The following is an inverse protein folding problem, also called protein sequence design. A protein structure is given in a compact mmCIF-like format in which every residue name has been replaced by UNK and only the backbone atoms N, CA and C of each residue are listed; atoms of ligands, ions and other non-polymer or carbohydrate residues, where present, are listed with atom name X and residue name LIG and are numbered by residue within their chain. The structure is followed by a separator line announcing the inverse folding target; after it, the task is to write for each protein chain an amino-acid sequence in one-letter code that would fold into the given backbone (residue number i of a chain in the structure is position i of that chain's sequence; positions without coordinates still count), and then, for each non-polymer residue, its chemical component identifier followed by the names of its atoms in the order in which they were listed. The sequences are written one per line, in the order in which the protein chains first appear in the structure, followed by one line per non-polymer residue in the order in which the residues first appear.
data_IF_911739475425
#
_entry.id   IF_911739475425
#
_cell.length_a   1.000
_cell.length_b   1.000
_cell.length_c   1.000
_cell.angle_alpha   90.00
_cell.angle_beta   90.00
_cell.angle_gamma   90.00
#
_symmetry.space_group_name_H-M   'P 1'
#
loop_
_entity.id
_entity.type
_entity.pdbx_description
1 polymer ?
#
# COMPACT_ATOMS: atom_id res chain seq x y z
N UNK A 1 41.60 -28.38 -39.24
CA UNK A 1 40.40 -28.60 -40.25
C UNK A 1 39.78 -29.64 -39.41
N UNK A 2 38.83 -29.37 -38.61
CA UNK A 2 37.86 -30.63 -37.72
C UNK A 2 37.69 -30.46 -36.47
N UNK A 3 36.70 -29.28 -36.13
CA UNK A 3 36.12 -29.01 -34.92
C UNK A 3 34.55 -28.15 -35.19
N UNK A 4 33.80 -28.46 -36.52
CA UNK A 4 32.48 -27.30 -36.45
C UNK A 4 31.56 -28.96 -37.29
N UNK A 5 31.31 -29.94 -36.34
CA UNK A 5 30.35 -30.84 -37.04
C UNK A 5 29.68 -31.73 -35.41
N UNK A 6 29.56 -30.65 -34.89
CA UNK A 6 28.19 -31.31 -33.43
C UNK A 6 27.22 -30.83 -32.85
N UNK A 7 26.54 -29.34 -33.54
CA UNK A 7 25.73 -29.06 -33.30
C UNK A 7 24.55 -28.38 -34.48
N UNK A 8 24.25 -29.92 -35.74
CA UNK A 8 23.64 -29.98 -36.38
C UNK A 8 21.80 -30.41 -35.50
N UNK A 9 21.64 -30.06 -34.65
CA UNK A 9 20.12 -30.18 -34.15
C UNK A 9 19.96 -28.82 -33.53
N UNK A 10 19.98 -27.66 -33.71
CA UNK A 10 19.38 -26.71 -33.22
C UNK A 10 17.60 -26.88 -33.46
N UNK A 11 16.81 -26.90 -32.42
CA UNK A 11 15.47 -26.69 -33.22
C UNK A 11 15.07 -24.98 -33.60
N UNK A 12 15.01 -25.25 -34.86
CA UNK A 12 14.13 -24.20 -35.41
C UNK A 12 13.01 -23.41 -34.70
N UNK A 13 13.68 -21.88 -34.42
CA UNK A 13 12.23 -21.64 -33.40
C UNK A 13 11.70 -20.63 -34.67
N UNK A 14 10.26 -21.41 -34.93
CA UNK A 14 9.29 -20.81 -35.48
C UNK A 14 8.71 -19.66 -35.01
N UNK A 15 8.79 -18.30 -35.57
CA UNK A 15 8.39 -17.24 -34.15
C UNK A 15 6.81 -17.59 -34.42
N UNK A 16 5.99 -18.10 -33.16
CA UNK A 16 4.39 -18.45 -33.04
C UNK A 16 4.45 -16.90 -32.20
N UNK A 17 3.22 -16.83 -33.52
CA UNK A 17 2.27 -15.05 -33.37
C UNK A 17 2.13 -15.13 -32.08
N UNK A 18 2.16 -13.92 -31.13
CA UNK A 18 1.96 -13.02 -30.39
C UNK A 18 2.78 -13.60 -29.35
N UNK A 19 4.21 -13.11 -29.61
CA UNK A 19 4.99 -12.47 -28.16
C UNK A 19 4.34 -11.43 -27.79
N UNK A 20 3.74 -11.38 -26.73
CA UNK A 20 3.58 -10.86 -25.45
C UNK A 20 5.23 -10.36 -25.16
N UNK A 21 5.34 -9.27 -25.84
CA UNK A 21 6.79 -8.88 -26.00
C UNK A 21 7.03 -7.68 -24.28
N UNK A 22 7.67 -8.02 -23.61
CA UNK A 22 7.71 -7.17 -22.14
C UNK A 22 8.51 -5.82 -22.58
N UNK A 23 7.69 -5.06 -22.71
CA UNK A 23 7.55 -3.75 -23.52
C UNK A 23 7.88 -3.06 -21.56
N UNK A 24 9.13 -2.56 -21.43
CA UNK A 24 9.67 -1.65 -20.08
C UNK A 24 9.02 -0.58 -20.14
N UNK A 25 8.26 -0.31 -21.23
CA UNK A 25 7.67 1.65 -21.74
C UNK A 25 6.77 1.38 -21.00
N UNK A 26 6.34 2.75 -20.51
CA UNK A 26 4.43 2.59 -20.34
C UNK A 26 3.46 3.22 -21.38
N UNK A 27 2.59 2.58 -21.81
CA UNK A 27 1.97 3.31 -22.66
C UNK A 27 1.53 4.38 -22.78
N UNK A 28 1.17 4.91 -24.13
CA UNK A 28 0.42 6.00 -24.04
C UNK A 28 -0.59 6.99 -23.02
N UNK A 29 -1.48 5.96 -22.75
CA UNK A 29 -2.30 6.22 -21.96
C UNK A 29 -1.69 6.18 -20.41
N UNK A 30 -1.20 5.27 -20.13
CA UNK A 30 -0.39 4.94 -18.25
C UNK A 30 0.48 6.51 -18.28
N UNK A 31 1.17 6.85 -19.36
CA UNK A 31 2.18 7.99 -19.15
C UNK A 31 0.64 9.09 -18.96
N UNK A 32 -0.14 9.05 -19.77
CA UNK A 32 -1.46 10.44 -19.40
C UNK A 32 -1.85 10.25 -17.97
N UNK A 33 -2.33 9.37 -17.44
CA UNK A 33 -2.60 8.93 -16.32
C UNK A 33 -1.55 9.49 -15.14
N UNK A 34 -0.16 8.56 -15.19
CA UNK A 34 0.76 9.43 -14.24
C UNK A 34 1.15 10.48 -14.66
N UNK A 35 0.63 11.39 -15.39
CA UNK A 35 0.52 13.09 -15.76
C UNK A 35 -0.31 13.75 -15.38
N UNK A 36 -1.60 13.04 -15.17
CA UNK A 36 -2.58 14.02 -14.96
C UNK A 36 -2.23 13.27 -13.24
N UNK A 37 -2.09 12.21 -12.85
CA UNK A 37 -2.03 12.51 -11.07
C UNK A 37 -1.02 13.57 -10.75
N UNK A 38 0.41 13.72 -11.39
CA UNK A 38 1.47 14.62 -11.10
C UNK A 38 0.43 15.79 -11.12
N UNK A 39 0.34 15.93 -12.33
CA UNK A 39 -0.54 17.39 -12.72
C UNK A 39 -1.19 17.88 -10.79
N UNK A 40 -2.58 17.05 -11.26
CA UNK A 40 -3.87 16.83 -9.86
C UNK A 40 -2.71 17.54 -8.32
N UNK A 41 -2.01 16.31 -8.30
CA UNK A 41 -1.07 16.61 -6.95
C UNK A 41 -0.58 17.86 -6.34
N UNK A 42 0.32 18.43 -7.38
CA UNK A 42 1.04 19.65 -7.85
C UNK A 42 0.40 20.49 -7.77
N UNK A 43 -0.68 20.71 -8.21
CA UNK A 43 -2.34 22.14 -8.05
C UNK A 43 -2.59 21.93 -6.90
N UNK A 44 -3.04 20.96 -6.15
CA UNK A 44 -3.22 20.77 -4.45
C UNK A 44 -2.50 21.39 -3.35
N UNK A 45 -0.84 21.17 -4.10
CA UNK A 45 -0.32 21.22 -3.45
C UNK A 45 0.40 22.27 -2.24
N UNK A 46 -0.26 22.66 -1.12
CA UNK A 46 0.07 23.75 -0.13
C UNK A 46 1.03 23.42 1.03
N UNK A 47 1.81 24.02 0.70
CA UNK A 47 2.97 23.93 1.93
C UNK A 47 2.33 24.01 2.95
N UNK A 48 2.65 25.01 3.27
CA UNK A 48 2.02 26.04 5.11
C UNK A 48 0.83 24.79 5.33
N UNK A 49 -0.51 24.76 4.73
CA UNK A 49 -1.78 23.77 5.15
C UNK A 49 -0.99 22.20 5.24
N UNK A 50 0.04 21.94 4.48
CA UNK A 50 0.39 20.47 4.82
C UNK A 50 1.26 20.42 6.21
N UNK A 51 2.41 21.46 6.13
CA UNK A 51 2.88 21.34 7.70
C UNK A 51 1.92 21.65 8.83
N UNK A 52 1.04 22.51 8.60
CA UNK A 52 -0.42 22.17 9.66
C UNK A 52 -1.05 21.06 9.91
N UNK A 53 -0.99 20.31 8.57
CA UNK A 53 -2.06 18.88 8.77
C UNK A 53 -0.99 18.46 9.42
N UNK A 54 0.16 17.81 9.05
CA UNK A 54 1.35 17.23 9.39
C UNK A 54 1.26 17.51 10.70
N UNK A 55 1.19 18.80 11.90
CA UNK A 55 1.12 19.06 12.81
C UNK A 55 -0.05 18.67 13.91
N UNK A 56 -1.27 18.89 13.31
CA UNK A 56 -2.47 18.35 14.02
C UNK A 56 -3.03 17.24 13.41
N UNK A 57 -2.29 16.23 13.01
CA UNK A 57 -2.51 15.49 12.42
C UNK A 57 -3.86 14.69 11.64
N UNK A 58 -4.13 15.68 10.82
CA UNK A 58 -5.79 16.01 10.10
C UNK A 58 -5.62 15.53 8.89
N UNK A 59 -6.49 14.31 8.40
CA UNK A 59 -6.36 13.76 7.45
C UNK A 59 -6.72 14.92 5.97
N UNK A 60 -6.04 14.75 5.45
CA UNK A 60 -6.38 15.72 3.78
C UNK A 60 -7.65 16.16 3.37
N UNK A 61 -8.58 15.83 3.58
CA UNK A 61 -10.42 15.42 3.71
C UNK A 61 -10.37 16.01 1.95
N UNK A 62 -10.20 17.49 1.79
CA UNK A 62 -10.40 18.45 0.56
C UNK A 62 -9.87 17.40 -0.69
N UNK A 63 -8.32 17.47 -0.55
CA UNK A 63 -8.04 16.67 -1.68
C UNK A 63 -8.34 15.63 -1.80
N UNK A 64 -8.14 14.91 -0.75
CA UNK A 64 -9.00 13.51 -1.43
C UNK A 64 -10.39 13.05 -1.40
N UNK A 65 -11.34 13.97 -1.69
CA UNK A 65 -12.59 14.33 -2.31
C UNK A 65 -12.66 14.65 -3.60
N UNK A 66 -11.50 15.58 -4.23
CA UNK A 66 -11.60 16.14 -5.00
C UNK A 66 -10.54 14.97 -6.02
N UNK A 67 -9.90 13.98 -5.61
CA UNK A 67 -8.90 13.07 -6.09
C UNK A 67 -9.96 11.81 -6.76
N UNK A 68 -11.03 11.32 -5.43
CA UNK A 68 -12.40 10.87 -6.08
C UNK A 68 -13.14 11.53 -7.12
N UNK A 69 -13.36 12.82 -7.13
CA UNK A 69 -14.31 13.20 -7.83
C UNK A 69 -13.40 12.85 -9.23
N UNK A 70 -12.37 12.98 -9.14
CA UNK A 70 -11.65 12.73 -11.03
C UNK A 70 -11.33 11.44 -11.12
N UNK A 71 -11.78 10.40 -10.22
CA UNK A 71 -11.61 9.23 -10.45
C UNK A 71 -10.38 8.18 -9.95
N UNK A 72 -9.19 9.35 -9.17
CA UNK A 72 -8.16 8.26 -8.91
C UNK A 72 -7.93 7.62 -7.79
N UNK A 73 -8.96 7.65 -7.22
CA UNK A 73 -9.82 6.61 -5.80
C UNK A 73 -10.72 5.43 -6.48
N UNK A 74 -10.10 4.24 -6.34
CA UNK A 74 -10.55 2.77 -6.90
C UNK A 74 -10.67 3.23 -8.36
N UNK A 75 -9.56 3.34 -9.36
CA UNK A 75 -9.51 3.63 -10.55
C UNK A 75 -9.57 2.49 -11.26
N UNK A 76 -9.16 1.03 -10.40
CA UNK A 76 -9.09 -0.09 -11.13
C UNK A 76 -10.65 -1.09 -10.66
N UNK A 77 -11.81 -0.47 -10.18
CA UNK A 77 -13.00 -0.98 -9.49
C UNK A 77 -13.56 -1.07 -11.18
N UNK A 78 -14.55 -1.83 -10.95
CA UNK A 78 -15.40 -1.69 -12.10
C UNK A 78 -16.32 -0.41 -12.78
N UNK A 79 -16.63 -0.28 -13.37
CA UNK A 79 -17.59 0.63 -13.91
C UNK A 79 -18.77 0.62 -13.17
N UNK A 80 -19.27 -0.62 -13.32
CA UNK A 80 -20.48 -0.60 -12.10
C UNK A 80 -20.84 0.18 -10.98
N UNK A 81 -19.67 -0.31 -10.42
CA UNK A 81 -18.85 0.53 -9.15
C UNK A 81 -18.32 1.68 -8.48
N UNK A 82 -18.34 2.38 -9.93
CA UNK A 82 -17.71 3.94 -9.77
C UNK A 82 -16.68 4.01 -10.25
N UNK A 83 -15.58 2.82 -10.23
CA UNK A 83 -14.35 2.47 -10.87
C UNK A 83 -14.32 3.18 -12.56
N UNK A 84 -13.18 3.16 -12.84
CA UNK A 84 -12.64 3.14 -13.97
C UNK A 84 -12.45 2.01 -14.95
N UNK A 85 -12.62 0.83 -14.30
CA UNK A 85 -12.19 -0.48 -14.99
C UNK A 85 -10.49 -0.44 -15.16
N UNK A 86 -9.99 -0.11 -14.94
CA UNK A 86 -8.14 -0.17 -15.27
C UNK A 86 -7.77 -1.18 -14.52
N UNK A 87 -6.12 -1.59 -14.50
CA UNK A 87 -5.65 -2.65 -13.46
C UNK A 87 -4.83 -2.16 -12.43
N UNK A 88 -4.57 -2.91 -11.50
CA UNK A 88 -3.52 -2.77 -10.70
C UNK A 88 -2.38 -1.66 -10.76
N UNK A 89 -1.84 -2.11 -12.21
CA UNK A 89 -0.65 -0.86 -12.70
C UNK A 89 -0.74 0.54 -12.51
N UNK A 90 -2.16 0.71 -13.10
CA UNK A 90 -2.80 2.32 -13.25
C UNK A 90 -3.05 2.97 -11.77
N UNK A 91 -3.11 1.59 -10.85
CA UNK A 91 -3.33 2.50 -9.47
C UNK A 91 -2.13 2.78 -8.69
N UNK A 92 -0.75 2.06 -9.13
CA UNK A 92 0.04 2.28 -8.42
C UNK A 92 0.80 3.43 -8.99
N UNK A 93 0.26 3.59 -10.33
CA UNK A 93 1.57 4.85 -11.25
C UNK A 93 0.72 6.05 -10.36
N UNK A 94 -0.87 6.14 -9.47
CA UNK A 94 -1.38 7.62 -9.21
C UNK A 94 -0.50 7.49 -7.87
N UNK A 95 -0.52 6.78 -7.53
CA UNK A 95 -0.01 6.46 -5.68
C UNK A 95 1.71 6.79 -5.67
N UNK A 96 2.37 6.22 -6.97
CA UNK A 96 3.82 6.87 -6.65
C UNK A 96 4.03 8.13 -6.65
N UNK A 97 3.28 9.07 -7.74
CA UNK A 97 3.07 10.11 -7.90
C UNK A 97 2.66 10.84 -6.70
N UNK A 98 1.72 10.56 -6.66
CA UNK A 98 0.81 11.10 -4.62
C UNK A 98 1.95 11.34 -3.62
N UNK A 99 2.61 9.68 -3.56
CA UNK A 99 3.64 9.98 -2.46
C UNK A 99 4.98 10.85 -2.80
N UNK A 100 5.03 10.60 -3.96
CA UNK A 100 6.63 11.43 -4.97
C UNK A 100 6.31 13.29 -4.27
N UNK A 101 5.03 13.61 -4.32
CA UNK A 101 4.90 14.97 -3.81
C UNK A 101 5.19 15.43 -2.33
N UNK A 102 4.25 14.40 -2.08
CA UNK A 102 4.10 14.65 -0.60
C UNK A 102 3.88 13.51 0.33
N UNK A 103 4.43 12.58 0.76
CA UNK A 103 4.89 11.23 1.66
C UNK A 103 3.26 11.01 2.42
N UNK A 104 3.50 12.31 3.19
CA UNK A 104 1.89 12.36 4.14
C UNK A 104 0.83 12.08 3.99
N UNK A 105 0.64 12.94 2.65
CA UNK A 105 -0.84 12.97 1.70
C UNK A 105 -1.30 12.09 1.15
N UNK A 106 -0.39 11.99 -0.01
CA UNK A 106 0.36 10.55 -0.89
C UNK A 106 -0.36 9.23 0.10
N UNK A 107 0.20 8.86 1.20
CA UNK A 107 -0.30 8.07 2.28
C UNK A 107 -1.83 8.30 2.50
N UNK A 108 -2.09 9.41 2.62
CA UNK A 108 -3.54 9.55 3.58
C UNK A 108 -4.44 9.37 2.39
N UNK A 109 -4.07 9.45 1.28
CA UNK A 109 -5.10 9.62 -0.03
C UNK A 109 -5.05 7.69 -0.39
N UNK A 110 -4.15 6.81 -0.50
CA UNK A 110 -3.63 5.51 -1.03
C UNK A 110 -4.60 4.70 -0.06
N UNK A 111 -4.38 5.02 1.19
CA UNK A 111 -4.85 3.81 2.25
C UNK A 111 -6.79 4.74 2.07
N UNK A 112 -7.42 5.31 2.24
CA UNK A 112 -8.70 5.50 2.17
C UNK A 112 -9.52 4.92 1.83
N UNK A 113 -9.44 3.98 0.28
CA UNK A 113 -10.02 2.88 0.08
C UNK A 113 -9.51 1.60 0.08
N UNK A 114 -8.31 1.28 1.00
CA UNK A 114 -7.36 0.21 0.87
C UNK A 114 -7.89 -0.78 1.40
N UNK A 115 -9.42 -1.46 2.34
CA UNK A 115 -9.55 -2.14 2.62
C UNK A 115 -11.09 -2.34 1.65
N UNK A 116 -11.31 -1.68 0.65
CA UNK A 116 -12.54 -1.72 0.21
C UNK A 116 -12.27 -2.60 -1.28
N UNK A 117 -10.94 -3.38 -1.27
CA UNK A 117 -10.44 -4.36 -2.15
C UNK A 117 -10.86 -5.76 -1.86
N UNK A 118 -11.49 -6.19 -0.17
CA UNK A 118 -11.48 -7.18 0.18
C UNK A 118 -12.90 -7.61 0.16
N UNK A 119 -13.64 -5.85 0.11
CA UNK A 119 -15.28 -6.14 -0.58
C UNK A 119 -15.30 -6.42 -2.10
N UNK A 120 -14.22 -5.63 -3.04
CA UNK A 120 -14.41 -5.74 -4.35
C UNK A 120 -14.01 -7.42 -4.69
N UNK A 121 -12.80 -8.06 -4.11
CA UNK A 121 -12.98 -9.77 -4.47
C UNK A 121 -14.16 -10.67 -3.96
N UNK A 122 -14.72 -10.55 -2.68
CA UNK A 122 -15.45 -11.42 -1.85
C UNK A 122 -16.75 -10.63 -1.71
N UNK A 123 -16.83 -9.70 -1.63
CA UNK A 123 -18.57 -8.92 -1.26
C UNK A 123 -19.59 -9.71 -2.29
N UNK A 124 -20.71 -9.80 -1.97
CA UNK A 124 -22.37 -9.57 -2.50
C UNK A 124 -22.41 -8.49 -4.10
N UNK A 125 -22.89 -8.85 -4.79
CA UNK A 125 -23.50 -7.24 -5.55
C UNK A 125 -24.15 -6.19 -4.71
N UNK A 126 -24.90 -6.61 -4.15
CA UNK A 126 -25.52 -5.54 -2.93
C UNK A 126 -24.65 -5.09 -2.09
N UNK A 127 -23.13 -5.84 -1.39
CA UNK A 127 -22.25 -5.28 -0.78
C UNK A 127 -21.79 -4.16 -1.42
N UNK A 128 -20.56 -5.12 -2.72
CA UNK A 128 -20.35 -4.43 -3.26
C UNK A 128 -20.99 -2.62 -3.65
N UNK A 129 -21.71 -2.30 -4.31
CA UNK A 129 -22.21 -1.42 -4.73
C UNK A 129 -23.06 -0.26 -3.70
N UNK A 130 -22.92 -1.03 -1.96
CA UNK A 130 -22.92 -0.61 -0.97
C UNK A 130 -22.43 0.49 -0.45
N UNK A 131 -20.70 -0.09 -0.64
CA UNK A 131 -19.82 0.20 -0.15
C UNK A 131 -18.56 0.64 -0.88
N UNK A 132 -18.93 0.00 -2.13
CA UNK A 132 -17.79 0.39 -3.18
C UNK A 132 -17.89 1.68 -3.66
N UNK A 133 -19.22 1.94 -4.07
CA UNK A 133 -19.77 3.25 -5.00
C UNK A 133 -19.69 4.41 -4.01
N UNK A 134 -19.99 4.85 -2.74
CA UNK A 134 -19.65 5.73 -2.02
C UNK A 134 -18.16 6.11 -1.86
N UNK A 135 -17.27 4.99 -1.76
CA UNK A 135 -15.63 5.24 -1.41
C UNK A 135 -14.90 5.81 -2.96
N UNK A 136 -15.52 5.25 -4.05
CA UNK A 136 -15.11 6.01 -5.48
C UNK A 136 -15.46 7.62 -6.02
N UNK A 137 -16.65 8.08 -4.55
CA UNK A 137 -17.30 9.21 -4.91
C UNK A 137 -16.53 9.99 -3.60
N UNK A 138 -14.96 9.72 -2.87
CA UNK A 138 -14.74 10.30 -1.45
C UNK A 138 -15.84 10.57 -0.66
N UNK A 139 -16.61 9.54 -0.59
CA UNK A 139 -17.91 9.68 0.59
C UNK A 139 -17.57 8.81 1.60
N UNK A 140 -17.11 7.27 1.44
CA UNK A 140 -16.55 6.89 2.62
C UNK A 140 -15.27 6.37 2.17
N UNK A 141 -14.55 6.11 3.92
CA UNK A 141 -13.45 5.80 3.92
C UNK A 141 -13.35 4.22 4.30
N UNK A 142 -12.22 3.38 4.11
CA UNK A 142 -12.62 2.46 4.52
C UNK A 142 -11.42 1.84 5.41
N UNK A 143 -11.36 0.36 6.34
CA UNK A 143 -10.87 0.46 7.03
C UNK A 143 -10.72 -0.96 7.49
N UNK A 144 -9.63 -2.10 7.77
CA UNK A 144 -8.90 -3.04 7.71
C UNK A 144 -8.93 -3.51 8.97
N UNK A 145 -9.04 -4.16 10.05
CA UNK A 145 -9.06 -4.66 10.98
C UNK A 145 -9.04 -6.02 11.15
N UNK A 146 -7.07 -6.33 11.68
CA UNK A 146 -6.76 -7.41 11.04
C UNK A 146 -5.57 -7.87 12.17
N UNK A 147 -5.06 -6.83 12.50
CA UNK A 147 -4.16 -7.15 13.69
C UNK A 147 -4.62 -6.71 15.55
N UNK A 148 -4.38 -7.28 16.08
CA UNK A 148 -4.78 -7.34 17.37
C UNK A 148 -3.29 -7.05 18.43
N UNK A 149 -3.52 -6.49 19.69
CA UNK A 149 -2.45 -6.33 20.55
C UNK A 149 -1.72 -7.68 20.44
N UNK A 150 -1.62 -8.48 20.51
CA UNK A 150 -0.92 -9.69 20.43
C UNK A 150 -0.69 -10.36 19.65
N UNK A 151 -1.42 -10.15 18.58
CA UNK A 151 -1.42 -10.99 17.13
C UNK A 151 -0.84 -9.97 15.88
N UNK A 152 -0.11 -9.94 15.29
CA UNK A 152 0.78 -8.83 14.52
C UNK A 152 1.09 -9.53 13.40
N UNK A 153 2.32 -10.12 13.37
CA UNK A 153 2.74 -11.07 12.26
C UNK A 153 1.91 -12.19 12.05
N UNK A 154 1.31 -13.00 13.11
CA UNK A 154 0.76 -13.91 13.17
C UNK A 154 -0.35 -13.67 13.29
N UNK A 155 -1.22 -14.05 12.21
CA UNK A 155 -2.61 -13.72 12.44
C UNK A 155 -3.48 -15.26 12.69
N UNK A 156 -2.60 -16.11 12.51
CA UNK A 156 -3.37 -17.51 12.04
C UNK A 156 -4.39 -17.70 13.27
N UNK A 157 -3.71 -17.24 14.79
CA UNK A 157 -4.88 -17.32 15.65
C UNK A 157 -5.03 -16.14 15.96
N UNK A 158 -6.35 -15.74 16.54
CA UNK A 158 -7.15 -14.39 16.90
C UNK A 158 -7.91 -14.54 18.06
N UNK A 159 -7.87 -13.57 18.92
CA UNK A 159 -8.79 -13.21 19.89
C UNK A 159 -9.92 -12.67 19.65
N UNK A 160 -10.08 -11.70 18.85
CA UNK A 160 -11.18 -11.11 18.70
C UNK A 160 -12.27 -12.25 17.79
N UNK A 161 -13.67 -12.03 18.25
CA UNK A 161 -14.20 -13.34 18.35
C UNK A 161 -16.10 -13.26 17.44
N UNK A 162 -16.49 -13.78 16.28
CA UNK A 162 -17.84 -13.48 16.24
C UNK A 162 -18.36 -15.05 16.48
N UNK A 163 -19.99 -14.65 17.01
CA UNK A 163 -20.43 -15.69 17.89
C UNK A 163 -21.96 -15.52 17.30
N UNK A 164 -22.53 -16.35 16.36
CA UNK A 164 -23.80 -16.60 15.85
C UNK A 164 -24.74 -16.28 16.88
N UNK A 165 -25.82 -15.62 16.95
CA UNK A 165 -26.62 -15.45 17.75
C UNK A 165 -28.38 -14.75 17.13
N UNK A 166 -28.75 -15.92 16.85
CA UNK A 166 -30.25 -15.69 15.98
C UNK A 166 -29.80 -15.54 14.45
N UNK A 167 -29.95 -14.33 14.20
CA UNK A 167 -29.71 -13.71 12.56
C UNK A 167 -28.82 -12.83 12.35
N UNK A 168 -27.51 -12.85 13.55
CA UNK A 168 -26.70 -12.04 13.72
C UNK A 168 -25.63 -12.63 13.93
N UNK A 169 -24.54 -11.68 13.69
CA UNK A 169 -22.97 -12.17 15.07
C UNK A 169 -22.77 -11.36 15.69
N UNK A 170 -22.59 -11.55 16.85
CA UNK A 170 -22.14 -10.82 17.72
C UNK A 170 -20.29 -10.49 18.22
N UNK A 171 -19.99 -9.73 17.94
CA UNK A 171 -18.24 -9.80 18.09
C UNK A 171 -17.81 -8.97 18.91
N UNK A 172 -16.80 -9.33 19.74
CA UNK A 172 -16.10 -9.24 20.89
C UNK A 172 -14.76 -9.48 20.82
N UNK A 173 -14.06 -8.34 21.07
CA UNK A 173 -12.53 -8.63 21.59
C UNK A 173 -12.23 -6.69 20.82
N UNK A 174 -10.60 -6.77 20.54
CA UNK A 174 -9.95 -5.54 20.14
C UNK A 174 -8.92 -5.50 19.37
N UNK A 175 -8.81 -4.47 18.17
CA UNK A 175 -7.83 -4.41 17.10
C UNK A 175 -7.18 -3.30 17.27
N UNK A 176 -5.76 -3.29 16.95
CA UNK A 176 -4.73 -2.18 16.96
C UNK A 176 -4.16 -2.04 16.17
N UNK A 177 -3.47 -0.88 15.90
CA UNK A 177 -3.22 -0.06 14.72
C UNK A 177 -3.90 0.03 13.39
N UNK A 178 -5.28 0.04 13.26
CA UNK A 178 -5.97 -0.20 12.80
C UNK A 178 -6.21 1.30 11.72
N UNK A 179 -5.64 1.35 10.85
CA UNK A 179 -5.60 2.68 9.43
C UNK A 179 -7.03 2.77 9.48
N UNK A 180 -7.07 4.60 9.61
CA UNK A 180 -8.30 4.75 9.25
C UNK A 180 -9.06 5.12 10.10
N UNK A 181 -9.01 4.28 11.57
CA UNK A 181 -9.59 3.77 12.33
C UNK A 181 -10.91 4.83 13.24
N UNK A 182 -10.31 5.61 13.44
CA UNK A 182 -11.43 6.68 13.80
C UNK A 182 -11.96 7.51 12.66
N UNK A 183 -11.94 7.40 11.36
CA UNK A 183 -12.15 8.25 10.15
C UNK A 183 -13.64 7.23 9.37
N UNK A 184 -12.95 6.28 9.31
CA UNK A 184 -13.53 4.77 8.42
C UNK A 184 -15.17 5.10 8.83
N UNK A 185 -15.57 4.84 7.41
CA UNK A 185 -17.31 4.15 7.41
C UNK A 185 -17.77 3.16 7.61
N UNK A 186 -16.86 2.24 7.32
CA UNK A 186 -16.95 1.06 7.96
C UNK A 186 -15.26 0.39 7.79
N UNK A 187 -15.52 -1.29 8.58
CA UNK A 187 -14.35 -1.93 8.81
C UNK A 187 -14.65 -3.34 8.27
N UNK A 188 -13.39 -3.60 7.71
CA UNK A 188 -13.44 -5.29 7.31
C UNK A 188 -12.76 -6.52 8.57
N UNK A 189 -13.56 -6.68 8.96
CA UNK A 189 -12.75 -6.89 10.55
C UNK A 189 -12.72 -8.60 10.33
N UNK A 190 -11.46 -9.36 10.40
CA UNK A 190 -11.31 -10.69 10.73
C UNK A 190 -11.48 -11.40 12.24
N UNK A 191 -12.51 -11.67 12.43
CA UNK A 191 -12.71 -12.69 13.74
C UNK A 191 -12.40 -14.22 13.35
N UNK A 192 -12.74 -14.90 14.64
CA UNK A 192 -12.55 -16.38 14.93
C UNK A 192 -14.24 -16.35 15.38
N UNK A 193 -14.65 -17.38 14.22
CA UNK A 193 -15.91 -17.92 14.25
C UNK A 193 -16.32 -19.21 14.92
N UNK A 194 -15.34 -20.32 14.83
CA UNK A 194 -15.11 -21.25 15.09
C UNK A 194 -13.83 -21.42 15.74
N UNK A 195 -13.32 -21.51 16.86
CA UNK A 195 -12.70 -21.56 17.91
C UNK A 195 -12.00 -23.41 17.93
N UNK A 196 -12.77 -23.85 17.53
CA UNK A 196 -12.92 -25.36 17.73
C UNK A 196 -12.03 -25.51 16.67
N UNK A 197 -11.83 -24.98 15.19
CA UNK A 197 -11.22 -25.27 13.91
C UNK A 197 -9.94 -25.58 14.46
N UNK A 198 -9.47 -26.56 13.36
CA UNK A 198 -8.27 -26.95 13.11
C UNK A 198 -7.75 -26.95 11.76
N UNK A 199 -6.59 -26.44 11.46
CA UNK A 199 -5.48 -25.03 11.85
C UNK A 199 -6.87 -24.09 12.36
N UNK A 200 -6.28 -23.51 13.74
CA UNK A 200 -7.31 -22.31 14.31
C UNK A 200 -7.96 -21.21 13.08
N UNK A 201 -7.06 -20.56 11.92
CA UNK A 201 -7.20 -19.71 11.02
C UNK A 201 -8.11 -20.24 9.81
N UNK A 202 -8.70 -21.83 10.30
CA UNK A 202 -10.06 -22.25 9.17
C UNK A 202 -11.11 -21.82 9.99
N UNK A 203 -11.49 -21.49 11.03
CA UNK A 203 -12.57 -20.74 11.71
C UNK A 203 -12.51 -19.54 11.58
N UNK A 204 -12.07 -18.67 10.87
CA UNK A 204 -11.82 -17.17 10.71
C UNK A 204 -12.99 -16.64 9.41
N UNK A 205 -13.18 -15.96 9.45
CA UNK A 205 -14.01 -14.92 8.46
C UNK A 205 -13.79 -13.89 8.92
N UNK A 206 -14.25 -12.69 7.55
CA UNK A 206 -14.19 -11.30 7.36
C UNK A 206 -15.46 -11.06 7.31
N UNK A 207 -15.94 -9.91 8.41
CA UNK A 207 -16.98 -9.47 8.97
C UNK A 207 -17.36 -7.97 8.57
N UNK A 208 -18.60 -7.57 8.13
CA UNK A 208 -18.45 -5.73 7.69
C UNK A 208 -18.91 -5.28 9.19
N UNK A 209 -18.16 -4.30 9.09
CA UNK A 209 -19.31 -4.01 10.60
C UNK A 209 -18.85 -1.98 10.34
N UNK A 210 -20.35 -1.24 9.75
CA UNK A 210 -20.05 0.16 10.11
C UNK A 210 -19.79 1.02 11.33
N UNK A 211 -19.47 2.42 10.87
CA UNK A 211 -19.21 3.31 11.71
C UNK A 211 -20.70 3.44 12.87
N UNK A 212 -20.29 4.02 14.21
CA UNK A 212 -21.50 4.13 14.62
C UNK A 212 -22.33 2.39 15.15
N UNK A 213 -22.10 1.08 14.63
CA UNK A 213 -22.43 -0.07 15.64
C UNK A 213 -22.61 0.13 17.46
N UNK A 214 -23.66 0.15 17.47
CA UNK A 214 -23.21 0.25 19.15
C UNK A 214 -22.13 -1.21 19.72
N UNK A 215 -21.63 -0.49 20.57
CA UNK A 215 -20.27 -1.15 21.48
C UNK A 215 -19.39 -1.45 20.10
N UNK A 216 -19.41 -0.30 19.22
CA UNK A 216 -18.17 -0.06 18.41
C UNK A 216 -17.35 1.06 18.99
N UNK A 217 -16.64 0.96 19.69
CA UNK A 217 -15.36 1.90 19.86
C UNK A 217 -14.25 2.14 19.60
N UNK A 218 -13.72 3.33 19.16
CA UNK A 218 -12.03 3.78 18.19
C UNK A 218 -11.77 5.08 19.26
N UNK A 219 -9.92 4.42 19.43
CA UNK A 219 -9.54 5.19 20.35
C UNK A 219 -8.44 5.57 19.28
N UNK A 220 -7.54 6.83 18.87
CA UNK A 220 -6.75 7.36 18.33
C UNK A 220 -5.42 6.70 18.90
N UNK A 221 -4.23 6.26 18.22
CA UNK A 221 -2.86 5.60 18.71
C UNK A 221 -2.41 6.87 18.39
N UNK A 222 -1.67 7.97 19.72
CA UNK A 222 -0.94 9.28 19.34
C UNK A 222 -0.35 9.23 20.31
N UNK A 223 1.15 10.02 19.97
CA UNK A 223 1.80 10.14 18.69
C UNK A 223 2.49 9.36 17.87
N UNK A 224 2.50 9.87 16.91
CA UNK A 224 3.19 8.82 15.88
C UNK A 224 4.28 9.29 15.25
N UNK A 225 5.43 8.60 14.52
CA UNK A 225 6.50 8.85 14.53
C UNK A 225 6.25 9.48 12.94
N UNK A 226 5.82 8.55 11.87
CA UNK A 226 5.57 9.62 10.82
C UNK A 226 3.75 9.08 9.68
N UNK A 227 3.47 9.10 8.79
CA UNK A 227 2.10 9.00 8.31
C UNK A 227 1.17 9.90 9.43
N UNK A 228 1.10 10.86 9.71
CA UNK A 228 0.76 11.59 10.78
C UNK A 228 -0.94 12.27 10.31
N UNK A 229 -0.55 12.16 8.83
CA UNK A 229 -2.10 12.57 8.38
C UNK A 229 -2.92 11.55 7.78
N UNK A 230 -2.98 10.10 8.26
CA UNK A 230 -3.60 9.32 8.51
C UNK A 230 -4.07 8.56 9.64
N UNK A 231 -5.25 8.61 9.96
CA UNK A 231 -5.78 8.25 11.24
C UNK A 231 -5.10 6.46 11.56
N UNK A 232 -5.05 6.11 12.79
CA UNK A 232 -4.34 4.53 13.07
C UNK A 232 -5.08 4.98 14.50
N UNK A 233 -6.40 3.76 14.74
CA UNK A 233 -6.52 3.79 16.07
C UNK A 233 -6.31 2.10 16.71
N UNK A 234 -6.95 2.16 17.87
CA UNK A 234 -7.44 0.92 18.72
C UNK A 234 -8.85 0.59 18.27
N UNK A 235 -9.17 -0.32 18.16
CA UNK A 235 -10.93 -0.30 18.12
C UNK A 235 -11.04 -1.71 18.95
N UNK A 236 -12.11 -1.34 19.81
CA UNK A 236 -12.95 -1.69 20.90
C UNK A 236 -14.34 -2.50 20.56
N UNK A 237 -14.41 -3.91 20.38
CA UNK A 237 -15.83 -4.48 20.36
C UNK A 237 -16.41 -4.90 21.38
N UNK A 238 -17.31 -4.54 21.98
CA UNK A 238 -18.40 -4.56 22.85
C UNK A 238 -19.42 -5.44 22.60
N UNK A 239 -19.66 -6.56 22.21
CA UNK A 239 -21.14 -7.53 22.06
C UNK A 239 -21.83 -6.35 20.69
N UNK A 240 -20.90 -6.05 19.40
CA UNK A 240 -20.95 -5.23 18.34
C UNK A 240 -21.79 -6.50 17.62
N UNK A 241 -23.55 -6.11 17.56
CA UNK A 241 -24.42 -7.05 16.76
C UNK A 241 -24.17 -6.60 15.29
N UNK A 242 -24.06 -7.41 14.33
CA UNK A 242 -24.10 -6.97 13.00
C UNK A 242 -25.07 -8.35 12.29
N UNK A 243 -25.81 -8.07 11.10
CA UNK A 243 -26.52 -9.05 10.41
C UNK A 243 -25.52 -10.60 9.93
N UNK A 244 -26.11 -11.77 9.61
CA UNK A 244 -25.23 -12.52 9.25
C UNK A 244 -24.87 -12.13 7.72
N UNK A 245 -25.96 -11.26 6.85
CA UNK A 245 -25.54 -10.57 5.42
C UNK A 245 -24.56 -9.91 5.32
N UNK A 246 -23.69 -9.88 6.62
CA UNK A 246 -22.55 -8.74 6.83
C UNK A 246 -21.08 -9.65 5.93
N UNK A 247 -21.22 -11.04 6.26
CA UNK A 247 -20.50 -12.07 6.26
C UNK A 247 -19.22 -11.51 4.65
N UNK A 248 -18.34 -11.11 4.53
CA UNK A 248 -17.75 -11.30 2.93
C UNK A 248 -17.47 -13.05 2.48
N UNK A 249 -17.40 -13.44 1.71
CA UNK A 249 -17.42 -14.68 1.15
C UNK A 249 -18.06 -16.00 1.97
N UNK A 250 -17.44 -16.39 2.30
CA UNK A 250 -17.94 -18.18 2.72
C UNK A 250 -17.41 -18.27 4.19
N UNK A 251 -17.66 -18.86 4.98
CA UNK A 251 -17.61 -19.00 6.60
C UNK A 251 -16.03 -19.43 6.22
N UNK A 252 -15.34 -19.60 7.80
CA UNK A 252 -13.82 -19.81 7.52
C UNK A 252 -13.08 -19.76 6.46
N UNK A 253 -13.10 -18.69 5.37
CA UNK A 253 -12.06 -18.05 4.40
C UNK A 253 -11.54 -17.25 5.28
N UNK A 254 -11.75 -16.63 5.73
CA UNK A 254 -11.64 -15.10 6.24
C UNK A 254 -9.96 -15.11 5.94
N UNK A 255 -9.42 -15.56 6.82
CA UNK A 255 -7.83 -15.61 6.51
C UNK A 255 -7.48 -15.88 5.52
N UNK A 256 -8.07 -16.90 4.27
CA UNK A 256 -7.17 -17.18 2.76
C UNK A 256 -7.30 -15.31 2.45
N UNK A 257 -8.43 -14.62 2.36
CA UNK A 257 -9.16 -13.78 2.15
C UNK A 257 -8.13 -12.83 1.99
N UNK A 258 -7.66 -12.61 3.84
CA UNK A 258 -7.35 -11.42 3.88
C UNK A 258 -5.23 -11.89 3.12
N UNK A 259 -5.12 -13.06 2.94
CA UNK A 259 -3.72 -13.52 2.74
C UNK A 259 -4.01 -12.73 1.43
N UNK A 260 -5.13 -13.22 0.26
CA UNK A 260 -4.94 -12.81 -0.94
C UNK A 260 -5.52 -11.45 -1.44
N UNK A 261 -5.85 -11.07 -0.79
CA UNK A 261 -5.67 -8.93 -0.32
C UNK A 261 -4.15 -8.71 -0.12
N UNK A 262 -3.30 -9.32 0.31
CA UNK A 262 -2.34 -8.99 0.61
C UNK A 262 -1.21 -8.90 -0.21
N UNK A 263 -1.53 -10.12 -1.48
CA UNK A 263 -1.10 -10.44 -2.44
C UNK A 263 -0.71 -8.97 -3.43
N UNK A 264 -2.12 -8.34 -3.36
CA UNK A 264 -2.19 -6.37 -4.30
C UNK A 264 -1.68 -5.83 -2.97
N UNK A 265 -1.92 -5.42 -1.93
CA UNK A 265 -1.75 -4.41 -0.85
C UNK A 265 -0.44 -4.03 -0.89
N UNK A 266 0.19 -5.30 -0.57
CA UNK A 266 2.32 -5.30 -0.97
C UNK A 266 2.38 -4.36 -2.21
N UNK A 267 2.00 -4.85 -3.19
CA UNK A 267 2.20 -3.95 -4.80
C UNK A 267 2.13 -1.98 -4.52
N UNK A 268 0.75 -2.15 -3.91
CA UNK A 268 0.34 -0.58 -3.25
C UNK A 268 1.82 0.27 -2.16
N UNK A 269 1.39 -0.82 -1.37
CA UNK A 269 2.56 -0.15 -0.38
C UNK A 269 4.35 -0.12 -0.98
N UNK A 270 4.42 -0.89 -2.02
CA UNK A 270 5.70 -0.69 -3.07
C UNK A 270 5.42 0.46 -3.69
N UNK A 271 4.87 0.40 -4.04
CA UNK A 271 4.47 2.17 -4.77
C UNK A 271 4.65 3.16 -3.88
N UNK A 272 3.84 2.93 -2.72
CA UNK A 272 4.02 4.32 -1.76
C UNK A 272 5.07 3.99 -0.85
N UNK A 273 6.16 3.19 -0.99
CA UNK A 273 7.56 3.73 -0.93
C UNK A 273 8.53 3.89 -1.65
N UNK A 274 8.68 3.69 -2.95
CA UNK A 274 8.69 4.22 -4.25
C UNK A 274 8.56 5.42 -4.86
N UNK A 275 7.55 6.10 -4.57
CA UNK A 275 7.31 7.22 -4.24
C UNK A 275 7.56 8.20 -2.86
N UNK A 276 7.85 7.96 -2.23
CA UNK A 276 8.38 8.65 -1.18
C UNK A 276 9.95 8.47 -1.27
N UNK A 277 10.73 7.53 -2.04
CA UNK A 277 12.04 7.46 -2.01
C UNK A 277 12.57 8.70 -3.44
N UNK A 278 11.53 8.31 -4.19
CA UNK A 278 11.77 9.64 -5.23
C UNK A 278 11.23 10.78 -4.89
N UNK A 279 10.45 11.40 -4.43
CA UNK A 279 10.13 12.50 -3.56
C UNK A 279 11.14 13.34 -3.11
N UNK A 280 11.89 12.18 -2.01
CA UNK A 280 13.38 12.74 -1.07
C UNK A 280 14.38 12.81 -1.80
N UNK A 281 14.81 11.78 -2.75
CA UNK A 281 15.65 12.08 -4.25
C UNK A 281 15.55 13.56 -5.17
N UNK A 282 14.17 13.83 -5.30
CA UNK A 282 13.92 14.85 -5.99
C UNK A 282 14.36 15.97 -4.99
N UNK A 283 14.30 16.32 -4.08
CA UNK A 283 14.69 17.38 -2.81
C UNK A 283 16.30 17.25 -2.96
N UNK A 284 17.19 16.06 -2.56
CA UNK A 284 18.41 16.07 -2.38
C UNK A 284 18.81 17.14 -3.26
N UNK A 285 18.20 15.92 -5.39
CA UNK A 285 19.18 16.42 -6.05
C UNK A 285 18.90 18.33 -6.50
N UNK A 286 17.85 18.91 -5.97
CA UNK A 286 17.68 19.87 -6.42
C UNK A 286 18.52 21.22 -5.42
N UNK A 287 18.17 20.53 -4.56
CA UNK A 287 19.01 21.32 -3.22
C UNK A 287 20.85 21.04 -3.85
N UNK A 288 21.37 19.85 -4.02
CA UNK A 288 22.51 19.66 -4.32
C UNK A 288 23.14 20.35 -5.20
N UNK A 289 22.04 20.66 -6.29
CA UNK A 289 22.06 21.94 -7.78
C UNK A 289 22.21 23.01 -7.27
N UNK A 290 21.99 23.52 -6.17
CA UNK A 290 21.61 25.13 -5.92
C UNK A 290 22.90 25.38 -4.65
N UNK A 291 23.19 24.13 -3.75
CA UNK A 291 23.83 24.48 -2.40
C UNK A 291 24.89 24.82 -2.55
N UNK A 292 25.93 25.78 -2.18
CA UNK A 292 27.29 25.80 -2.39
C UNK A 292 28.11 26.05 -1.40
N UNK A 293 29.19 25.48 -0.95
CA UNK A 293 29.92 25.15 -0.07
C UNK A 293 31.64 24.64 -0.81
N UNK A 294 32.44 25.39 0.14
CA UNK A 294 33.83 25.03 -0.49
C UNK A 294 34.32 26.37 -2.10
N UNK A 295 33.22 27.19 -2.05
CA UNK A 295 33.37 27.81 -3.48
C UNK A 295 32.66 26.88 -5.02
N UNK A 296 32.24 25.91 -4.26
CA UNK A 296 31.52 25.41 -5.57
C UNK A 296 29.79 24.49 -5.06
N UNK A 297 29.33 23.94 -5.99
CA UNK A 297 27.95 23.55 -5.64
C UNK A 297 28.37 22.30 -5.06
N UNK A 298 27.38 21.60 -4.49
CA UNK A 298 27.55 20.16 -3.91
C UNK A 298 27.26 19.03 -4.83
N UNK A 299 27.09 19.23 -5.67
CA UNK A 299 27.44 18.33 -7.48
C UNK A 299 28.17 18.59 -7.54
N UNK A 300 29.04 19.15 -7.86
CA UNK A 300 30.57 19.12 -8.27
C UNK A 300 31.51 18.44 -7.49
N UNK A 301 30.87 17.95 -5.86
CA UNK A 301 32.03 17.05 -5.33
C UNK A 301 31.23 15.19 -5.59
N UNK A 302 32.52 14.45 -6.25
CA UNK A 302 32.73 13.37 -6.54
C UNK A 302 31.59 12.40 -5.82
N UNK A 303 31.82 12.56 -4.18
CA UNK A 303 31.26 12.26 -3.48
C UNK A 303 29.23 11.79 -3.22
N UNK A 304 28.96 13.73 -3.25
CA UNK A 304 27.73 14.06 -3.62
C UNK A 304 27.09 13.09 -4.69
N UNK A 305 28.05 13.35 -6.17
CA UNK A 305 27.80 12.24 -7.21
C UNK A 305 27.38 10.83 -7.32
N UNK A 306 28.35 10.39 -6.38
CA UNK A 306 28.21 9.34 -6.53
C UNK A 306 26.93 8.46 -5.46
N UNK A 307 26.67 9.38 -3.98
CA UNK A 307 25.69 9.37 -3.63
C UNK A 307 24.21 9.51 -3.93
N UNK A 308 24.07 10.57 -5.32
CA UNK A 308 22.93 10.50 -5.93
C UNK A 308 22.55 9.56 -6.57
N UNK A 309 23.89 8.47 -7.61
CA UNK A 309 24.18 7.70 -8.51
C UNK A 309 23.36 6.59 -7.74
N UNK A 310 24.05 6.12 -6.26
CA UNK A 310 23.51 5.00 -5.59
C UNK A 310 21.77 5.23 -5.53
N UNK A 311 21.69 6.68 -5.03
CA UNK A 311 20.50 6.90 -4.77
C UNK A 311 19.09 6.42 -5.95
N UNK A 312 19.36 6.75 -6.98
CA UNK A 312 18.78 6.89 -8.41
C UNK A 312 19.32 5.04 -8.53
N UNK A 313 19.91 4.61 -8.37
CA UNK A 313 19.88 2.72 -9.03
C UNK A 313 18.99 1.98 -8.11
N UNK A 314 19.00 2.35 -7.14
CA UNK A 314 18.01 1.83 -5.78
C UNK A 314 16.76 2.16 -6.47
N UNK A 315 16.37 3.24 -6.60
CA UNK A 315 15.02 3.73 -6.70
C UNK A 315 14.69 2.76 -8.19
N UNK A 316 15.23 2.60 -9.38
CA UNK A 316 14.85 2.19 -10.42
C UNK A 316 14.84 0.77 -10.22
N UNK A 317 15.77 -0.10 -9.47
CA UNK A 317 15.75 -1.03 -9.08
C UNK A 317 14.02 -1.51 -8.70
N UNK A 318 13.90 -0.66 -7.40
CA UNK A 318 12.64 -0.52 -6.57
C UNK A 318 11.41 -0.56 -7.69
N UNK A 319 11.82 0.02 -8.62
CA UNK A 319 10.33 0.24 -9.79
C UNK A 319 10.25 -0.71 -10.65
N UNK A 320 11.48 -1.26 -10.88
CA UNK A 320 10.90 -2.33 -11.78
C UNK A 320 10.22 -3.53 -11.12
N UNK A 321 11.04 -4.07 -9.88
CA UNK A 321 10.53 -4.71 -8.69
C UNK A 321 8.88 -4.89 -8.56
N UNK A 322 8.57 -3.10 -8.65
CA UNK A 322 7.54 -2.95 -8.36
C UNK A 322 6.33 -2.84 -9.18
N UNK A 323 6.80 -2.14 -10.64
CA UNK A 323 6.03 -2.33 -11.75
C UNK A 323 5.97 -4.32 -12.29
N UNK A 324 6.88 -5.03 -12.20
CA UNK A 324 6.53 -6.40 -12.63
C UNK A 324 5.57 -7.12 -11.69
N UNK A 325 5.52 -6.79 -10.49
CA UNK A 325 4.70 -7.60 -9.51
C UNK A 325 3.25 -7.30 -10.05
N UNK A 326 2.96 -5.50 -9.85
CA UNK A 326 1.75 -5.42 -10.87
C UNK A 326 1.21 -5.52 -11.97
N UNK A 327 2.02 -5.33 -13.35
CA UNK A 327 1.62 -6.37 -14.52
C UNK A 327 1.46 -7.84 -13.98
N UNK A 328 2.56 -8.22 -13.34
CA UNK A 328 1.95 -9.79 -13.15
C UNK A 328 0.61 -9.80 -12.90
N UNK A 329 0.22 -9.30 -11.74
CA UNK A 329 -0.97 -9.38 -10.78
C UNK A 329 -1.97 -9.41 -12.63
N UNK A 330 -2.16 -8.11 -13.02
CA UNK A 330 -3.42 -7.61 -13.77
C UNK A 330 -3.44 -8.47 -14.94
N UNK A 331 -2.16 -9.56 -15.08
CA UNK A 331 -1.98 -10.60 -16.09
C UNK A 331 -3.01 -12.01 -15.55
N UNK A 332 -3.47 -11.80 -14.71
CA UNK A 332 -3.57 -12.83 -13.38
C UNK A 332 -3.10 -14.00 -13.43
N UNK A 333 -1.02 -13.35 -12.44
CA UNK A 333 -0.23 -14.04 -12.59
C UNK A 333 0.60 -13.73 -11.63
N UNK A 334 -0.60 -13.80 -10.18
CA UNK A 334 0.01 -13.58 -8.87
C UNK A 334 1.57 -14.36 -8.84
N UNK A 335 2.26 -13.99 -7.98
CA UNK A 335 3.46 -14.33 -7.58
C UNK A 335 3.81 -13.31 -5.73
N UNK A 336 3.38 -14.44 -4.79
CA UNK A 336 3.65 -13.99 -3.66
C UNK A 336 5.09 -13.58 -3.21
N UNK A 337 6.01 -14.44 -3.71
CA UNK A 337 7.34 -14.23 -4.20
C UNK A 337 7.59 -12.77 -4.19
N UNK A 338 7.53 -12.48 -5.93
CA UNK A 338 7.64 -11.52 -6.31
C UNK A 338 6.53 -9.93 -5.86
N UNK A 339 5.99 -10.06 -5.09
CA UNK A 339 5.13 -8.95 -4.67
C UNK A 339 5.70 -8.55 -3.38
N UNK A 340 6.35 -9.87 -2.69
CA UNK A 340 6.51 -9.84 -0.93
C UNK A 340 8.69 -9.14 -1.81
N UNK A 341 9.15 -9.13 -2.63
CA UNK A 341 10.37 -8.83 -2.96
C UNK A 341 10.05 -7.60 -3.06
N UNK A 342 9.38 -6.95 -3.98
CA UNK A 342 8.72 -5.79 -4.54
C UNK A 342 8.64 -5.17 -3.47
N UNK A 343 7.56 -5.88 -2.24
CA UNK A 343 7.57 -4.49 -0.83
C UNK A 343 8.76 -4.16 -0.04
N UNK A 344 9.45 -5.25 0.34
CA UNK A 344 10.81 -5.81 1.18
C UNK A 344 11.53 -4.68 0.32
N UNK A 345 12.08 -4.69 -0.78
CA UNK A 345 12.79 -3.94 -1.54
C UNK A 345 12.38 -2.29 -1.26
N UNK A 346 11.53 -2.18 -2.15
CA UNK A 346 10.87 -0.68 -2.05
C UNK A 346 10.64 0.27 -0.83
N UNK A 347 9.89 -0.29 0.35
CA UNK A 347 10.44 -0.13 1.89
C UNK A 347 11.53 -0.15 2.49
N UNK A 348 12.66 -0.95 2.01
CA UNK A 348 14.41 -0.61 2.29
C UNK A 348 15.00 0.63 1.58
N UNK A 349 14.64 0.70 0.19
CA UNK A 349 15.33 1.61 -0.21
C UNK A 349 14.46 3.00 -0.08
N UNK A 350 13.18 3.32 0.78
CA UNK A 350 12.57 4.42 0.81
C UNK A 350 13.42 5.66 2.08
N UNK A 351 13.52 4.23 2.98
CA UNK A 351 14.31 4.70 4.13
C UNK A 351 15.28 4.98 3.88
N UNK A 352 16.71 4.21 2.98
CA UNK A 352 17.94 4.68 3.19
C UNK A 352 18.23 5.42 1.89
N UNK A 353 17.34 6.16 0.82
CA UNK A 353 17.04 7.27 0.17
C UNK A 353 16.65 8.30 1.22
N UNK A 354 15.54 8.29 1.87
CA UNK A 354 15.35 9.68 2.61
C UNK A 354 16.40 9.70 3.41
N UNK A 355 17.23 8.82 4.20
CA UNK A 355 18.42 8.90 4.95
C UNK A 355 19.75 10.10 4.55
N UNK A 356 19.87 9.51 3.10
CA UNK A 356 20.56 10.16 2.20
C UNK A 356 20.30 11.41 1.69
N UNK A 357 19.14 11.91 1.73
CA UNK A 357 18.36 13.08 1.26
C UNK A 357 18.57 13.99 2.65
N UNK A 358 18.39 13.69 3.76
CA UNK A 358 18.54 14.28 4.69
C UNK A 358 20.05 14.46 4.49
N UNK A 359 21.26 13.76 5.08
CA UNK A 359 22.49 14.10 4.71
C UNK A 359 22.96 14.77 3.95
N UNK A 360 22.52 14.49 2.20
CA UNK A 360 22.94 16.01 1.83
C UNK A 360 22.12 17.39 2.07
N UNK A 361 21.50 17.14 2.47
CA UNK A 361 21.01 18.72 3.03
C UNK A 361 21.24 19.24 4.47
N UNK A 362 21.96 18.22 5.16
CA UNK A 362 23.11 19.04 6.41
C UNK A 362 22.18 19.03 7.44
N UNK A 363 22.29 20.57 7.93
CA UNK A 363 21.10 20.78 9.34
C UNK A 363 19.52 21.57 8.25
N UNK A 364 20.26 21.43 7.09
CA UNK A 364 18.85 21.56 6.80
C UNK A 364 17.43 21.10 6.65
N UNK A 365 18.66 19.29 6.00
CA UNK A 365 17.40 18.20 6.11
C UNK A 365 16.80 18.12 7.37
N UNK A 366 17.43 18.46 8.39
CA UNK A 366 16.83 18.39 10.06
C UNK A 366 15.75 18.91 10.40
N UNK A 367 15.13 20.13 9.34
CA UNK A 367 14.28 21.22 9.75
C UNK A 367 13.13 20.91 9.15
N UNK A 368 12.00 20.91 9.54
CA UNK A 368 10.36 20.40 9.02
C UNK A 368 10.39 21.74 7.85
N UNK A 369 10.71 22.83 7.76
CA UNK A 369 10.37 23.38 6.24
C UNK A 369 11.15 22.78 5.16
N UNK A 370 12.06 21.77 5.26
CA UNK A 370 12.52 21.10 4.11
C UNK A 370 12.17 20.26 3.60
N UNK A 371 11.27 19.25 4.77
CA UNK A 371 9.91 18.73 4.49
C UNK A 371 10.89 16.89 3.96
N UNK A 372 12.50 16.78 3.79
CA UNK A 372 12.78 15.47 3.82
C UNK A 372 13.16 14.81 5.16
N UNK A 373 12.93 15.60 6.14
CA UNK A 373 12.84 14.78 7.77
C UNK A 373 11.93 13.55 7.38
N UNK A 374 10.63 14.32 7.47
CA UNK A 374 8.88 13.98 7.04
C UNK A 374 8.94 12.86 5.49
N UNK A 375 9.52 12.71 5.34
CA UNK A 375 9.61 11.98 4.06
C UNK A 375 10.76 10.45 4.36
N UNK A 376 11.73 10.52 5.99
CA UNK A 376 12.20 9.87 6.40
C UNK A 376 11.48 9.30 7.75
N UNK A 377 10.41 9.32 7.76
CA UNK A 377 9.90 9.36 9.38
C UNK A 377 8.69 8.65 8.47
N UNK A 378 8.19 9.16 7.27
CA UNK A 378 7.18 8.52 6.74
C UNK A 378 7.42 7.02 5.88
N UNK A 379 8.71 7.07 5.48
CA UNK A 379 9.21 5.73 4.81
C UNK A 379 9.39 4.74 6.02
N UNK A 380 9.97 5.17 6.77
CA UNK A 380 9.85 4.04 8.44
C UNK A 380 8.73 2.64 8.23
N UNK A 381 7.52 3.15 8.15
CA UNK A 381 6.02 2.26 8.17
C UNK A 381 6.07 1.51 6.94
N UNK A 382 6.72 1.64 5.75
CA UNK A 382 6.71 0.44 4.82
C UNK A 382 7.06 -0.23 5.26
N UNK A 383 8.38 -0.16 5.83
CA UNK A 383 9.15 -1.53 6.13
C UNK A 383 8.27 -2.12 7.04
N UNK A 384 7.30 -2.02 8.29
CA UNK A 384 6.41 -2.44 9.18
C UNK A 384 5.13 -3.09 8.71
N UNK A 385 4.14 -2.60 8.11
CA UNK A 385 3.30 -2.44 7.86
C UNK A 385 2.58 -4.06 6.49
N UNK A 386 1.58 -4.05 6.38
CA UNK A 386 1.46 -5.30 5.64
C UNK A 386 1.74 -6.25 5.59
N UNK A 387 2.83 -6.65 6.88
CA UNK A 387 3.69 -7.36 6.74
C UNK A 387 5.37 -6.95 6.72
N UNK A 388 5.84 -7.00 8.23
CA UNK A 388 6.78 -6.65 8.25
C UNK A 388 8.25 -7.61 7.01
N UNK A 389 8.80 -6.63 7.23
CA UNK A 389 10.18 -7.41 5.88
C UNK A 389 10.76 -8.71 6.26
N UNK A 390 10.83 -9.20 7.59
CA UNK A 390 11.02 -10.29 8.03
C UNK A 390 9.78 -11.34 7.52
N UNK A 391 8.71 -11.13 7.86
CA UNK A 391 7.25 -11.84 6.95
C UNK A 391 7.54 -11.54 5.56
N UNK A 392 7.99 -11.05 4.92
CA UNK A 392 7.99 -10.44 3.38
C UNK A 392 9.63 -11.73 3.30
N UNK A 393 10.38 -11.73 3.57
CA UNK A 393 11.91 -12.48 3.47
C UNK A 393 11.15 -14.03 4.02
N UNK A 394 10.36 -14.25 4.83
CA UNK A 394 9.88 -15.38 5.39
C UNK A 394 8.68 -16.34 3.99
N UNK A 395 7.95 -15.11 3.35
CA UNK A 395 7.39 -15.48 2.26
C UNK A 395 8.33 -15.95 1.10
N UNK A 396 9.30 -15.23 0.84
CA UNK A 396 10.22 -15.52 -0.16
C UNK A 396 11.05 -16.66 0.05
N UNK A 397 11.48 -17.00 1.77
CA UNK A 397 12.29 -18.15 1.96
C UNK A 397 11.31 -19.28 1.21
N UNK A 398 10.15 -19.72 1.78
CA UNK A 398 9.02 -20.53 1.86
C UNK A 398 8.92 -21.04 0.17
N UNK A 399 8.85 -20.00 -0.57
CA UNK A 399 9.12 -20.18 -1.85
C UNK A 399 9.94 -20.47 -2.38
N UNK A 400 11.55 -20.40 -2.30
CA UNK A 400 12.27 -20.73 -2.77
C UNK A 400 13.13 -22.35 -2.51
N UNK A 401 12.45 -22.47 -1.23
CA UNK A 401 13.02 -23.89 -0.49
C UNK A 401 11.83 -25.38 -0.63
N UNK A 402 10.29 -24.71 -0.41
CA UNK A 402 9.47 -25.19 0.33
C UNK A 402 9.17 -25.14 1.53
N UNK A 403 8.03 -25.84 1.77
CA UNK A 403 7.67 -25.58 3.27
C UNK A 403 8.48 -26.35 4.30
N UNK A 404 8.89 -25.47 5.00
CA UNK A 404 10.36 -26.32 6.28
C UNK A 404 8.53 -27.45 6.94
N UNK A 405 9.60 -27.92 7.24
CA UNK A 405 8.51 -29.39 7.98
C UNK A 405 8.61 -28.86 9.55
#
# INVERSE_FOLDING_TARGET
VGLLTQYSNVPSFHPSTERLTMDFELTAEQKDIQKASREFIQGEYDKEKILEWEQTHTFPKEIWKKAARLGFIGIHYPEEYGGQGYGVFENILIVEEFCRKDSGVGVALSLADFSSEVVLRFGTHEQKKKYLIPVTKGEFISGGAYTEPDHGSDITTMSTTASKQGDSFVINGTKTFITNGSLADFFVVLCQTDPNAKPPYRGQCTILVEKGAKGLDATEIMPKMGIRMTSTAELSFSEVKVPLTHLLGEEGKGFYQVLEFFDESRIEIASQALGIAQGAFDRALDYAKQREQFGKKLVDFQITQHKLADMATKIETARLLTYKAAWNYDQKRIDPKLTSMAKMFAGRTAVEVADEAIQILGGYGYITEYEVERFYRDAKITEIYEGTKEIQKNTIASALIGKLK
#
